data_IF_084428348152
#
_entry.id   IF_084428348152
#
_cell.length_a   1.000
_cell.length_b   1.000
_cell.length_c   1.000
_cell.angle_alpha   90.00
_cell.angle_beta   90.00
_cell.angle_gamma   90.00
#
_symmetry.space_group_name_H-M   'P 1'
#
loop_
_entity.id
_entity.type
_entity.pdbx_description
1 polymer ?
#
# COMPACT_ATOMS: atom_id res chain seq x y z
N UNK A 1 0.76 -37.23 -3.85
CA UNK A 1 2.29 -36.30 -4.21
C UNK A 1 2.46 -35.33 -4.51
N UNK A 2 3.73 -35.17 -3.72
CA UNK A 2 3.72 -33.53 -3.08
C UNK A 2 4.59 -32.63 -4.13
N UNK A 3 4.74 -31.61 -4.28
CA UNK A 3 5.33 -31.16 -5.39
C UNK A 3 6.38 -29.95 -4.83
N UNK A 4 7.08 -31.55 -4.74
CA UNK A 4 8.75 -31.18 -4.23
C UNK A 4 9.33 -29.51 -4.90
N UNK A 5 9.15 -29.01 -6.10
CA UNK A 5 10.07 -28.09 -7.07
C UNK A 5 9.43 -26.89 -5.85
N UNK A 6 7.81 -26.85 -6.50
CA UNK A 6 7.36 -25.73 -5.70
C UNK A 6 7.81 -25.27 -4.18
N UNK A 7 7.08 -26.45 -3.49
CA UNK A 7 7.41 -26.56 -1.83
C UNK A 7 9.01 -25.82 -1.69
N UNK A 8 10.24 -26.56 -2.42
CA UNK A 8 11.09 -25.96 -2.14
C UNK A 8 11.77 -24.37 -2.53
N UNK A 9 10.65 -23.91 -3.23
CA UNK A 9 10.99 -22.52 -3.73
C UNK A 9 10.29 -21.86 -2.59
N UNK A 10 9.07 -22.20 -2.06
CA UNK A 10 8.07 -21.35 -0.68
C UNK A 10 9.40 -21.66 0.29
N UNK A 11 9.72 -22.47 0.45
CA UNK A 11 10.79 -22.83 1.77
C UNK A 11 12.28 -21.96 1.83
N UNK A 12 12.47 -21.79 0.18
CA UNK A 12 13.57 -20.47 0.40
C UNK A 12 13.00 -19.66 0.23
N UNK A 13 11.77 -19.05 0.19
CA UNK A 13 11.24 -18.07 0.21
C UNK A 13 10.94 -16.97 1.58
N UNK A 14 10.60 -18.30 2.47
CA UNK A 14 10.42 -18.28 3.93
C UNK A 14 11.88 -17.80 4.76
N UNK A 15 12.61 -18.49 4.32
CA UNK A 15 14.10 -18.49 4.81
C UNK A 15 14.29 -17.14 4.63
N UNK A 16 14.44 -16.06 3.28
CA UNK A 16 14.34 -15.20 2.74
C UNK A 16 14.10 -14.05 3.57
N UNK A 17 12.87 -14.41 4.15
CA UNK A 17 11.58 -13.56 4.51
C UNK A 17 11.93 -13.51 6.19
N UNK A 18 12.73 -14.34 6.69
CA UNK A 18 13.78 -14.80 7.89
C UNK A 18 14.61 -13.75 8.06
N UNK A 19 15.77 -13.74 7.05
CA UNK A 19 17.04 -13.56 7.06
C UNK A 19 17.10 -12.07 6.49
N UNK A 20 16.12 -11.43 5.51
CA UNK A 20 16.17 -10.26 5.20
C UNK A 20 15.54 -9.17 5.99
N UNK A 21 16.03 -7.80 6.10
CA UNK A 21 15.31 -6.78 6.47
C UNK A 21 14.49 -6.28 5.36
N UNK A 22 13.51 -6.26 5.60
CA UNK A 22 12.31 -6.06 4.30
C UNK A 22 11.33 -4.56 4.73
N UNK A 23 12.54 -3.63 3.83
CA UNK A 23 12.05 -1.99 3.86
C UNK A 23 11.01 -1.79 2.32
N UNK A 24 10.53 -3.14 1.82
CA UNK A 24 9.80 -2.28 0.55
C UNK A 24 8.00 -1.74 1.05
N UNK A 25 8.15 -0.82 1.03
CA UNK A 25 7.11 0.14 1.97
C UNK A 25 5.37 -0.70 1.68
N UNK A 26 5.31 -1.26 0.60
CA UNK A 26 4.23 -1.76 0.41
C UNK A 26 3.50 -3.16 0.47
N UNK A 27 4.78 -3.54 1.59
CA UNK A 27 4.87 -5.28 1.94
C UNK A 27 4.91 -5.48 3.67
N UNK A 28 4.41 -6.75 4.11
CA UNK A 28 3.78 -6.63 5.46
C UNK A 28 3.83 -8.56 5.40
N UNK A 29 4.08 -8.83 7.04
CA UNK A 29 3.57 -10.50 7.34
C UNK A 29 2.45 -10.06 8.07
N UNK A 30 1.60 -11.54 7.34
CA UNK A 30 0.53 -11.36 8.32
C UNK A 30 0.40 -12.12 9.22
N UNK A 31 -0.53 -12.59 10.35
CA UNK A 31 -1.08 -13.79 10.83
C UNK A 31 -0.59 -14.97 10.28
N UNK A 32 -0.46 -16.26 11.45
CA UNK A 32 -0.77 -17.06 10.78
C UNK A 32 -2.42 -17.60 10.52
N UNK A 33 -3.25 -17.43 11.70
CA UNK A 33 -4.58 -17.12 11.22
C UNK A 33 -5.04 -16.58 9.95
N UNK A 34 -4.59 -15.25 8.88
CA UNK A 34 -4.86 -15.14 8.14
C UNK A 34 -4.07 -15.59 6.82
N UNK A 35 -2.70 -16.97 7.26
CA UNK A 35 -2.09 -17.50 6.44
C UNK A 35 -3.77 -18.75 5.90
N UNK A 36 -3.83 -19.37 7.84
CA UNK A 36 -4.86 -20.46 7.75
C UNK A 36 -6.22 -20.33 7.01
N UNK A 37 -6.77 -19.07 7.28
CA UNK A 37 -7.92 -18.95 6.22
C UNK A 37 -7.86 -18.40 4.92
N UNK A 38 -6.55 -18.32 4.61
CA UNK A 38 -6.45 -18.15 2.74
C UNK A 38 -5.66 -19.42 2.32
N UNK A 39 -6.01 -20.44 3.42
CA UNK A 39 -5.50 -21.97 2.66
C UNK A 39 -7.20 -22.82 2.99
N UNK A 40 -7.83 -22.03 3.28
CA UNK A 40 -9.39 -22.65 4.13
C UNK A 40 -9.47 -23.51 2.94
N UNK A 41 -10.95 -24.50 3.25
CA UNK A 41 -11.44 -25.24 2.18
C UNK A 41 -12.34 -24.17 1.52
N UNK A 42 -12.70 -22.90 1.72
CA UNK A 42 -13.24 -22.09 1.19
C UNK A 42 -12.75 -22.06 -0.28
N UNK A 43 -11.71 -22.44 -0.73
CA UNK A 43 -11.18 -22.17 -1.95
C UNK A 43 -12.10 -23.32 -3.03
N UNK A 44 -12.53 -24.13 -2.47
CA UNK A 44 -13.39 -24.88 -3.22
C UNK A 44 -14.91 -24.65 -3.49
N UNK A 45 -15.50 -23.06 -2.99
CA UNK A 45 -16.93 -22.92 -2.99
C UNK A 45 -16.93 -21.76 -4.09
N UNK A 46 -17.73 -21.89 -4.83
CA UNK A 46 -18.29 -20.96 -5.96
C UNK A 46 -19.50 -20.24 -5.44
N UNK A 47 -18.98 -18.68 -5.28
CA UNK A 47 -20.68 -17.99 -4.57
C UNK A 47 -20.43 -16.60 -5.39
N UNK A 48 -20.72 -16.75 -6.59
CA UNK A 48 -21.03 -15.38 -7.73
C UNK A 48 -22.39 -15.06 -6.83
N UNK A 49 -22.57 -13.61 -7.07
CA UNK A 49 -23.52 -12.51 -6.25
C UNK A 49 -23.46 -12.69 -5.13
N UNK A 50 -24.40 -12.11 -3.73
CA UNK A 50 -23.83 -11.31 -2.94
C UNK A 50 -24.56 -12.18 -1.54
N UNK A 51 -24.14 -11.79 -0.45
CA UNK A 51 -24.99 -12.79 0.90
C UNK A 51 -26.35 -12.65 0.62
N UNK A 52 -27.02 -14.13 0.60
CA UNK A 52 -28.67 -13.78 0.60
C UNK A 52 -29.37 -13.38 -0.69
N UNK A 53 -28.24 -13.21 -2.02
CA UNK A 53 -28.71 -13.26 -3.27
C UNK A 53 -27.77 -14.05 -4.25
N UNK A 54 -27.42 -15.42 -4.08
CA UNK A 54 -26.21 -16.21 -4.58
C UNK A 54 -27.13 -16.98 -5.80
N UNK A 55 -26.14 -16.95 -6.90
CA UNK A 55 -26.46 -17.74 -7.80
C UNK A 55 -26.20 -19.18 -7.74
N UNK A 56 -25.37 -19.74 -6.55
CA UNK A 56 -25.36 -20.85 -6.23
C UNK A 56 -25.65 -21.40 -4.91
N UNK A 57 -26.21 -22.75 -4.88
CA UNK A 57 -26.88 -23.18 -3.98
C UNK A 57 -25.30 -23.43 -2.51
N UNK A 58 -25.90 -23.63 -1.05
CA UNK A 58 -24.87 -24.17 -0.64
C UNK A 58 -24.13 -23.22 0.34
N UNK A 59 -24.53 -21.24 0.06
CA UNK A 59 -23.67 -20.46 0.35
C UNK A 59 -23.54 -20.05 1.51
N UNK A 60 -24.53 -21.03 2.33
CA UNK A 60 -25.27 -20.17 4.00
C UNK A 60 -24.17 -19.79 4.66
N UNK A 61 -23.04 -20.26 5.26
CA UNK A 61 -21.15 -20.36 5.63
C UNK A 61 -20.52 -19.32 5.22
N UNK A 62 -20.69 -19.09 3.50
CA UNK A 62 -19.72 -18.20 2.79
C UNK A 62 -20.46 -17.01 2.92
N UNK A 63 -21.89 -16.57 2.87
CA UNK A 63 -22.70 -15.73 3.55
C UNK A 63 -22.10 -15.01 4.94
N UNK A 64 -22.10 -15.98 6.07
CA UNK A 64 -21.41 -15.26 7.07
C UNK A 64 -20.41 -14.62 7.31
N UNK A 65 -19.72 -15.66 6.47
CA UNK A 65 -18.28 -15.35 6.22
C UNK A 65 -17.88 -13.64 5.26
N UNK A 66 -18.34 -13.38 4.69
CA UNK A 66 -18.61 -12.36 3.78
C UNK A 66 -19.08 -11.01 4.55
N UNK A 67 -20.72 -11.15 5.42
CA UNK A 67 -21.19 -10.76 6.16
C UNK A 67 -20.02 -9.84 7.44
N UNK A 68 -19.84 -10.91 7.91
CA UNK A 68 -18.48 -10.83 9.13
C UNK A 68 -17.60 -9.84 8.86
N UNK A 69 -17.37 -10.26 7.21
CA UNK A 69 -16.26 -8.94 6.36
C UNK A 69 -16.69 -7.47 6.12
N UNK A 70 -17.48 -7.65 5.46
CA UNK A 70 -18.18 -6.27 5.48
C UNK A 70 -18.78 -5.37 6.88
N UNK A 71 -19.36 -5.88 7.85
CA UNK A 71 -19.84 -5.63 9.02
C UNK A 71 -17.86 -5.06 9.99
N UNK A 72 -17.29 -5.58 9.64
CA UNK A 72 -16.32 -5.35 10.59
C UNK A 72 -15.35 -3.91 9.87
N UNK A 73 -15.31 -4.36 8.46
CA UNK A 73 -14.88 -2.93 7.49
C UNK A 73 -15.34 -1.69 7.84
N UNK A 74 -16.99 -2.07 8.11
CA UNK A 74 -17.16 -0.82 7.98
C UNK A 74 -17.71 -0.23 9.68
N UNK A 75 -17.48 -1.30 10.69
CA UNK A 75 -16.82 -0.72 12.15
C UNK A 75 -15.65 -0.19 11.72
N UNK A 76 -14.74 -0.58 11.27
CA UNK A 76 -13.35 0.25 11.16
C UNK A 76 -13.33 1.51 10.82
N UNK A 77 -13.83 1.74 9.69
CA UNK A 77 -13.89 2.95 9.08
C UNK A 77 -14.73 4.01 9.00
N UNK A 78 -16.10 3.37 10.03
CA UNK A 78 -17.03 3.80 9.76
C UNK A 78 -17.85 4.45 8.44
N UNK A 79 -17.53 3.22 7.48
CA UNK A 79 -18.07 3.74 6.04
C UNK A 79 -19.68 3.42 6.04
N UNK A 80 -20.48 3.64 5.60
CA UNK A 80 -21.76 3.24 5.19
C UNK A 80 -22.02 2.32 4.56
N UNK A 81 -21.41 1.70 3.66
CA UNK A 81 -21.15 0.47 2.57
C UNK A 81 -19.90 0.17 2.59
N UNK A 82 -19.86 -1.38 2.22
CA UNK A 82 -18.27 -1.98 2.11
C UNK A 82 -18.28 -3.14 0.61
N UNK A 83 -17.77 -3.08 0.09
CA UNK A 83 -18.20 -4.13 -0.93
C UNK A 83 -16.53 -4.95 -0.93
N UNK A 84 -16.32 -6.51 0.30
CA UNK A 84 -15.03 -6.93 0.02
C UNK A 84 -14.62 -7.92 -0.84
N UNK A 85 -14.87 -7.96 -2.42
CA UNK A 85 -15.09 -9.08 -2.82
C UNK A 85 -14.06 -8.91 -4.37
N UNK A 86 -13.64 -7.20 -4.12
CA UNK A 86 -12.41 -7.25 -5.19
C UNK A 86 -11.13 -7.83 -5.22
N UNK A 87 -10.48 -8.20 -5.95
CA UNK A 87 -9.55 -9.59 -5.93
C UNK A 87 -7.81 -9.08 -5.87
N UNK A 88 -7.83 -7.54 -6.08
CA UNK A 88 -7.17 -6.38 -5.45
C UNK A 88 -7.36 -4.92 -5.46
N UNK A 89 -6.11 -4.01 -4.97
CA UNK A 89 -6.87 -2.55 -5.23
C UNK A 89 -6.37 -2.52 -6.65
N UNK A 90 -6.38 -2.85 -7.51
CA UNK A 90 -6.08 -2.65 -8.75
C UNK A 90 -7.48 -2.93 -9.11
N UNK A 91 -8.08 -4.08 -9.28
CA UNK A 91 -9.61 -3.87 -9.69
C UNK A 91 -10.38 -3.48 -8.65
N UNK A 92 -10.22 -3.17 -7.62
CA UNK A 92 -10.78 -2.31 -6.52
C UNK A 92 -11.50 -1.17 -7.73
N UNK A 93 -10.11 -0.13 -7.56
CA UNK A 93 -10.04 1.19 -8.48
C UNK A 93 -10.35 0.78 -9.76
N UNK A 94 -10.74 0.01 -10.62
CA UNK A 94 -11.35 -0.26 -11.89
C UNK A 94 -12.66 -0.54 -11.70
N UNK A 95 -13.11 -1.10 -10.83
CA UNK A 95 -14.77 -1.17 -10.73
C UNK A 95 -15.06 0.11 -10.24
N UNK A 96 -14.74 0.78 -9.81
CA UNK A 96 -14.92 2.46 -9.34
C UNK A 96 -15.40 3.03 -10.47
N UNK A 97 -14.25 3.34 -11.19
CA UNK A 97 -14.44 3.78 -12.97
C UNK A 97 -14.99 3.47 -13.67
N UNK A 98 -15.43 1.72 -13.46
CA UNK A 98 -16.16 1.14 -13.94
C UNK A 98 -18.14 1.61 -13.91
N UNK A 99 -18.57 1.86 -12.61
CA UNK A 99 -19.19 1.90 -11.88
C UNK A 99 -19.83 3.56 -12.41
N UNK A 100 -18.87 3.98 -12.20
CA UNK A 100 -19.38 5.75 -12.48
C UNK A 100 -18.96 6.50 -13.39
N UNK A 101 -17.77 6.33 -13.95
CA UNK A 101 -17.79 6.76 -15.20
C UNK A 101 -17.93 6.15 -16.71
N UNK A 102 -17.90 7.09 -17.89
CA UNK A 102 -18.07 6.62 -19.54
C UNK A 102 -16.46 6.74 -19.87
N UNK A 103 -16.40 5.38 -20.96
CA UNK A 103 -14.72 5.90 -21.57
C UNK A 103 -15.14 7.38 -22.17
N UNK A 104 -13.54 7.97 -21.88
CA UNK A 104 -13.59 9.68 -22.27
C UNK A 104 -13.60 10.50 -20.94
N UNK A 105 -14.31 10.54 -19.88
CA UNK A 105 -14.77 10.94 -18.84
C UNK A 105 -13.14 11.42 -18.65
N UNK A 106 -13.34 13.07 -17.90
CA UNK A 106 -12.38 13.52 -17.58
C UNK A 106 -12.13 12.87 -15.77
N UNK A 107 -10.63 12.68 -15.77
CA UNK A 107 -10.31 12.40 -13.86
C UNK A 107 -9.25 13.45 -14.00
N UNK A 108 -9.50 13.56 -12.46
CA UNK A 108 -7.84 14.12 -11.93
C UNK A 108 -7.53 13.32 -11.25
N UNK A 109 -5.90 13.22 -11.03
CA UNK A 109 -5.54 12.02 -10.20
C UNK A 109 -3.82 12.89 -9.78
N UNK A 110 -3.06 12.23 -9.29
CA UNK A 110 -2.38 12.41 -7.97
C UNK A 110 -0.57 11.83 -9.72
N UNK A 111 0.40 12.93 -10.04
CA UNK A 111 0.87 12.49 -11.10
C UNK A 111 2.06 11.07 -10.66
N UNK A 112 2.13 10.30 -11.74
CA UNK A 112 2.93 9.20 -11.39
C UNK A 112 4.76 9.47 -11.09
N UNK A 113 4.78 10.63 -11.18
CA UNK A 113 6.38 11.02 -11.09
C UNK A 113 6.33 12.16 -9.65
N UNK A 114 5.50 12.00 -9.33
CA UNK A 114 4.70 12.78 -7.78
C UNK A 114 4.57 11.75 -6.80
N UNK A 115 4.44 10.31 -6.99
CA UNK A 115 4.19 9.04 -6.47
C UNK A 115 2.37 8.75 -6.57
N UNK A 116 1.94 8.74 -7.32
CA UNK A 116 0.29 8.22 -7.93
C UNK A 116 0.47 7.22 -8.16
N UNK A 117 -0.36 6.21 -8.28
CA UNK A 117 -0.28 4.95 -8.35
C UNK A 117 -0.75 4.72 -10.05
N UNK A 118 -0.18 3.29 -10.42
CA UNK A 118 -0.29 3.24 -12.12
C UNK A 118 -1.92 3.46 -12.24
N UNK A 119 -2.67 3.43 -11.30
CA UNK A 119 -4.30 3.03 -11.34
C UNK A 119 -4.83 4.37 -11.71
N UNK A 120 -4.32 5.46 -11.46
CA UNK A 120 -4.49 6.65 -11.34
C UNK A 120 -3.47 7.11 -12.98
N UNK A 121 -3.89 6.88 -13.65
CA UNK A 121 -4.24 7.33 -14.94
C UNK A 121 -2.95 6.95 -16.12
N UNK A 122 -1.95 5.74 -15.55
CA UNK A 122 -0.53 5.36 -16.30
C UNK A 122 -0.97 5.26 -17.61
N UNK A 123 -0.38 5.70 -18.82
CA UNK A 123 -0.93 5.11 -20.34
C UNK A 123 -0.64 3.74 -20.65
N UNK A 124 -0.12 3.02 -20.44
CA UNK A 124 -0.43 1.58 -20.24
C UNK A 124 -1.40 0.71 -19.21
N UNK A 125 -1.74 1.54 -18.35
CA UNK A 125 -2.83 0.92 -17.53
C UNK A 125 -4.32 1.16 -18.00
N UNK A 126 -4.70 0.13 -17.62
CA UNK A 126 -7.02 0.23 -18.18
C UNK A 126 -7.73 1.70 -18.10
N UNK A 127 -6.62 2.35 -17.16
CA UNK A 127 -7.47 3.78 -16.22
C UNK A 127 -6.91 4.61 -17.79
N UNK A 128 -5.80 4.87 -17.66
CA UNK A 128 -5.29 5.90 -18.44
C UNK A 128 -5.57 5.90 -20.36
N UNK A 129 -5.53 4.34 -20.36
CA UNK A 129 -6.31 3.89 -22.28
C UNK A 129 -7.84 4.12 -22.28
N UNK A 130 -9.02 4.28 -21.17
CA UNK A 130 -10.42 4.68 -21.44
C UNK A 130 -10.81 5.70 -20.86
N UNK A 131 -10.31 6.47 -19.68
CA UNK A 131 -10.05 7.77 -19.48
C UNK A 131 -9.72 8.78 -19.76
N UNK A 132 -9.35 9.84 -19.96
CA UNK A 132 -9.15 11.22 -19.89
C UNK A 132 -8.78 11.60 -18.28
N UNK A 133 -7.38 11.03 -18.29
CA UNK A 133 -6.68 10.93 -16.91
C UNK A 133 -5.45 12.66 -17.16
N UNK A 134 -5.60 13.42 -16.08
CA UNK A 134 -5.14 14.50 -15.73
C UNK A 134 -4.13 14.03 -14.74
N UNK A 135 -3.12 14.89 -14.00
CA UNK A 135 -2.72 15.08 -13.39
C UNK A 135 -2.53 16.33 -12.41
N UNK A 136 -2.78 16.08 -10.79
CA UNK A 136 -1.88 17.20 -9.95
C UNK A 136 -0.86 16.79 -9.80
N UNK A 137 0.35 17.74 -9.45
CA UNK A 137 1.79 17.08 -8.91
C UNK A 137 1.83 17.70 -7.23
N UNK A 138 3.39 17.83 -7.35
CA UNK A 138 3.64 18.47 -5.72
C UNK A 138 4.43 19.87 -6.57
N UNK A 139 4.74 20.64 -4.88
CA UNK A 139 5.22 21.97 -5.42
C UNK A 139 6.78 21.94 -5.49
N UNK A 140 7.61 22.56 -5.97
CA UNK A 140 9.14 22.51 -6.66
C UNK A 140 10.06 22.35 -5.31
N UNK A 141 9.91 23.53 -4.62
CA UNK A 141 10.37 23.74 -3.73
C UNK A 141 10.18 22.95 -2.37
N UNK A 142 9.13 22.66 -1.63
CA UNK A 142 8.66 21.73 -0.82
C UNK A 142 8.42 20.35 -1.06
N UNK A 143 8.09 19.99 -2.20
CA UNK A 143 7.65 18.96 -2.87
C UNK A 143 6.66 18.40 -2.22
N UNK A 144 5.62 18.45 -1.83
CA UNK A 144 4.33 18.27 -1.10
C UNK A 144 3.31 19.02 -2.07
N UNK A 145 1.82 18.01 -1.97
CA UNK A 145 0.70 18.57 -2.71
C UNK A 145 0.67 20.09 -3.13
N UNK A 146 0.44 20.48 -4.40
CA UNK A 146 0.42 21.60 -4.38
C UNK A 146 -0.92 21.89 -4.55
N UNK A 147 -1.36 22.38 -3.21
CA UNK A 147 -3.30 22.20 -3.23
C UNK A 147 -3.47 23.62 -3.79
N UNK A 148 -2.87 24.52 -3.99
CA UNK A 148 -3.41 25.27 -5.28
C UNK A 148 -3.37 25.40 -6.43
N UNK A 149 -2.24 24.78 -7.30
CA UNK A 149 -2.82 24.38 -8.66
C UNK A 149 -3.83 23.36 -8.48
N UNK A 150 -3.68 22.21 -7.46
CA UNK A 150 -4.68 21.41 -7.57
C UNK A 150 -5.82 21.78 -7.83
N UNK A 151 -6.33 22.59 -7.25
CA UNK A 151 -7.71 23.93 -7.27
C UNK A 151 -8.01 24.41 -8.13
N UNK A 152 -6.77 24.80 -9.17
CA UNK A 152 -6.85 25.33 -10.31
C UNK A 152 -7.45 24.60 -11.38
N UNK A 153 -6.56 23.14 -11.25
CA UNK A 153 -7.27 22.21 -12.07
C UNK A 153 -8.74 21.69 -12.08
N UNK A 154 -9.03 21.71 -10.74
CA UNK A 154 -10.23 21.19 -10.67
C UNK A 154 -11.04 22.30 -11.48
N UNK A 155 -10.97 23.27 -10.84
CA UNK A 155 -11.61 24.54 -11.52
C UNK A 155 -11.44 24.90 -13.40
N UNK A 156 -10.44 24.41 -13.68
CA UNK A 156 -10.14 24.33 -15.25
C UNK A 156 -10.49 22.86 -15.93
N UNK A 157 -10.51 21.93 -15.23
CA UNK A 157 -10.39 20.73 -16.38
C UNK A 157 -11.99 20.27 -16.01
N UNK A 158 -12.53 20.68 -14.77
CA UNK A 158 -14.14 19.74 -14.22
C UNK A 158 -14.41 18.67 -14.70
N UNK A 159 -13.54 17.61 -13.91
CA UNK A 159 -13.41 16.06 -14.02
C UNK A 159 -14.51 15.92 -13.22
N UNK A 160 -14.86 15.02 -13.60
CA UNK A 160 -15.95 13.33 -13.54
C UNK A 160 -15.71 13.42 -12.49
N UNK A 161 -14.44 12.41 -11.88
CA UNK A 161 -14.06 11.86 -10.41
C UNK A 161 -12.43 12.89 -10.27
N UNK A 162 -12.71 13.01 -8.88
CA UNK A 162 -11.18 13.20 -8.57
C UNK A 162 -10.49 12.09 -7.57
N UNK A 163 -9.14 11.17 -7.80
CA UNK A 163 -8.74 10.53 -7.12
C UNK A 163 -7.33 10.94 -5.76
N UNK A 164 -7.83 11.23 -5.17
CA UNK A 164 -6.44 11.24 -3.75
C UNK A 164 -5.87 9.56 -3.66
N UNK A 165 -4.44 10.21 -3.12
CA UNK A 165 -3.95 8.82 -2.57
C UNK A 165 -2.40 8.75 -3.25
N UNK A 166 -1.43 8.07 -2.48
CA UNK A 166 -0.47 7.30 -3.18
C UNK A 166 0.28 6.88 -3.01
N UNK A 167 1.17 5.91 -3.94
CA UNK A 167 1.94 4.89 -3.60
C UNK A 167 3.66 5.55 -3.03
N UNK A 168 3.83 6.26 -3.46
CA UNK A 168 5.16 7.19 -3.32
C UNK A 168 5.52 8.72 -2.39
N UNK A 169 4.15 8.89 -1.19
CA UNK A 169 4.27 10.14 -0.91
C UNK A 169 3.92 10.09 0.41
N UNK A 170 5.34 10.34 0.97
CA UNK A 170 5.78 10.89 2.49
C UNK A 170 4.97 11.37 3.47
N UNK A 171 4.49 12.16 3.23
CA UNK A 171 3.49 13.16 3.92
C UNK A 171 1.86 13.34 3.67
N UNK A 172 1.39 13.94 4.90
CA UNK A 172 0.00 13.69 5.19
C UNK A 172 -0.55 14.46 3.86
N UNK A 173 -2.35 13.76 3.40
CA UNK A 173 -2.91 14.52 2.04
C UNK A 173 -4.12 14.90 3.79
N UNK A 174 -4.40 16.23 2.88
CA UNK A 174 -5.93 16.92 3.26
C UNK A 174 -7.02 16.56 2.37
N UNK A 175 -7.60 15.46 3.02
CA UNK A 175 -8.69 15.15 2.43
C UNK A 175 -9.95 15.84 2.40
N UNK A 176 -9.99 16.56 3.20
CA UNK A 176 -11.24 17.50 3.41
C UNK A 176 -10.83 18.96 2.72
N UNK A 177 -9.76 19.50 2.35
CA UNK A 177 -9.80 20.83 1.43
C UNK A 177 -10.03 20.17 0.12
N UNK A 178 -9.13 18.66 -0.13
CA UNK A 178 -9.61 18.12 -1.38
C UNK A 178 -10.87 17.51 -2.29
N UNK A 179 -11.60 17.43 -0.87
CA UNK A 179 -12.96 17.04 -1.19
C UNK A 179 -14.14 18.48 -1.64
N UNK A 180 -13.72 19.52 -0.80
CA UNK A 180 -14.23 20.41 -0.58
C UNK A 180 -14.11 21.17 -2.14
N UNK A 181 -12.96 20.81 -2.47
CA UNK A 181 -12.30 21.27 -4.33
C UNK A 181 -13.30 20.45 -4.89
N UNK A 182 -12.88 19.30 -5.09
CA UNK A 182 -14.30 18.28 -5.94
C UNK A 182 -15.60 19.08 -6.24
N UNK A 183 -15.35 18.49 -5.01
CA UNK A 183 -17.43 19.08 -4.72
C UNK A 183 -17.84 20.34 -5.48
N UNK A 184 -16.89 21.31 -5.22
CA UNK A 184 -17.09 22.60 -5.95
C UNK A 184 -17.37 22.62 -7.35
N UNK A 185 -16.41 22.09 -7.94
CA UNK A 185 -16.84 21.23 -9.24
C UNK A 185 -17.87 20.63 -9.78
N UNK A 186 -18.58 19.72 -8.39
CA UNK A 186 -19.11 18.78 -8.93
C UNK A 186 -18.59 17.42 -9.24
N UNK A 187 -17.37 17.14 -9.12
CA UNK A 187 -16.88 15.90 -9.09
C UNK A 187 -17.04 14.87 -7.92
N UNK A 188 -16.90 13.88 -7.97
CA UNK A 188 -16.87 12.77 -7.21
C UNK A 188 -15.57 12.61 -6.86
N UNK A 189 -15.62 12.27 -5.09
CA UNK A 189 -13.77 12.56 -4.85
C UNK A 189 -13.50 10.78 -4.33
N UNK A 190 -13.09 10.57 -4.94
CA UNK A 190 -12.45 9.00 -4.69
C UNK A 190 -11.16 9.05 -3.58
N UNK A 191 -10.91 8.43 -2.67
CA UNK A 191 -9.39 8.08 -2.02
C UNK A 191 -8.81 6.99 -2.17
N UNK A 192 -8.01 6.60 -2.70
CA UNK A 192 -7.02 4.96 -2.71
C UNK A 192 -6.63 5.31 -1.76
N UNK A 193 -6.32 4.95 -0.55
CA UNK A 193 -5.93 4.58 0.73
C UNK A 193 -5.38 3.81 1.19
N UNK A 194 -4.47 2.94 -0.07
CA UNK A 194 -4.00 1.68 0.05
C UNK A 194 -2.78 1.49 1.21
N UNK A 195 -1.96 2.57 0.91
CA UNK A 195 -0.79 2.62 1.30
C UNK A 195 -0.55 3.05 3.09
N UNK A 196 -1.68 3.96 3.22
CA UNK A 196 -1.77 4.67 4.84
C UNK A 196 -3.22 4.05 5.36
N UNK A 197 -3.86 3.19 4.58
CA UNK A 197 -5.16 2.16 5.62
C UNK A 197 -4.83 1.43 6.84
N UNK A 198 -4.06 1.27 7.34
CA UNK A 198 -3.38 0.35 8.24
C UNK A 198 -3.70 2.00 9.62
N UNK A 199 -2.52 2.95 8.85
CA UNK A 199 -2.91 4.34 9.92
C UNK A 199 -3.99 4.93 9.82
N UNK A 200 -4.95 5.10 9.16
CA UNK A 200 -6.01 5.69 8.96
C UNK A 200 -6.91 5.06 10.17
N UNK A 201 -6.79 3.80 9.95
CA UNK A 201 -7.42 2.33 10.91
C UNK A 201 -7.16 3.10 12.42
N UNK A 202 -6.03 3.22 12.76
CA UNK A 202 -5.18 3.54 13.79
C UNK A 202 -5.57 4.74 14.39
N UNK A 203 -6.04 5.67 13.59
CA UNK A 203 -6.41 7.42 13.89
C UNK A 203 -4.92 8.10 13.92
N UNK A 204 -3.64 7.14 12.84
CA UNK A 204 -1.89 8.27 12.88
C UNK A 204 -2.05 8.70 11.79
N UNK A 205 -3.49 8.60 10.79
CA UNK A 205 -3.60 9.55 9.68
C UNK A 205 -4.54 10.03 9.53
N UNK A 206 -4.77 11.25 9.03
CA UNK A 206 -6.55 11.87 8.97
C UNK A 206 -6.88 10.63 8.22
N UNK A 207 -8.55 10.77 8.23
CA UNK A 207 -9.65 9.89 7.65
C UNK A 207 -10.01 10.46 5.88
N UNK A 208 -10.01 9.94 5.20
CA UNK A 208 -10.75 10.25 4.41
C UNK A 208 -12.54 10.71 4.81
N UNK A 209 -12.76 9.74 5.47
CA UNK A 209 -14.33 9.65 6.50
C UNK A 209 -14.74 10.85 6.90
N UNK A 210 -15.57 11.91 6.71
CA UNK A 210 -16.62 11.87 6.33
C UNK A 210 -17.00 12.35 4.76
N UNK A 211 -15.71 12.80 4.03
CA UNK A 211 -15.44 13.48 2.85
C UNK A 211 -15.71 13.07 1.74
N UNK A 212 -14.71 12.03 1.55
CA UNK A 212 -14.99 10.93 0.59
C UNK A 212 -16.06 10.80 -0.27
N UNK A 213 -16.49 10.07 -1.23
CA UNK A 213 -17.40 9.81 -2.07
C UNK A 213 -17.53 7.86 -2.04
N UNK A 214 -16.07 7.55 -2.31
CA UNK A 214 -15.34 6.38 -2.65
C UNK A 214 -14.38 6.49 -1.92
N UNK A 215 -13.95 4.98 -1.27
CA UNK A 215 -12.75 5.16 -0.57
C UNK A 215 -12.07 4.00 -0.73
N UNK A 216 -11.18 3.49 -1.66
CA UNK A 216 -10.82 2.08 -1.27
C UNK A 216 -9.26 1.95 -1.31
N UNK A 217 -8.88 0.77 -1.16
CA UNK A 217 -7.86 0.34 -0.58
C UNK A 217 -7.42 -1.19 -0.73
N UNK A 218 -6.22 -1.67 -0.21
CA UNK A 218 -5.82 -2.79 -0.23
C UNK A 218 -6.02 -3.81 1.08
N UNK A 219 -5.68 -4.38 1.28
CA UNK A 219 -5.68 -5.46 2.66
C UNK A 219 -4.11 -5.43 3.00
N UNK A 220 -3.12 -5.29 2.38
CA UNK A 220 -1.80 -6.79 2.46
C UNK A 220 -1.22 -5.31 2.63
N UNK A 221 -0.78 -3.96 2.75
CA UNK A 221 0.14 -2.95 3.58
C UNK A 221 0.21 -3.02 4.72
N UNK A 222 -0.53 -1.38 5.00
CA UNK A 222 -0.14 -0.98 6.12
C UNK A 222 -1.36 -1.70 7.23
N UNK A 223 -2.72 -2.10 6.37
CA UNK A 223 -2.97 -2.79 7.32
C UNK A 223 -2.90 -4.62 7.63
N UNK A 224 -1.81 -4.99 7.20
CA UNK A 224 -1.30 -6.40 7.32
C UNK A 224 -2.56 -7.31 7.22
N UNK A 225 -3.14 -7.46 6.20
CA UNK A 225 -4.00 -8.64 5.82
C UNK A 225 -3.74 -9.28 4.69
N UNK A 226 -4.21 -9.77 3.97
CA UNK A 226 -4.04 -10.79 2.55
C UNK A 226 -4.09 -9.89 1.80
N UNK A 227 -3.47 -10.75 0.19
CA UNK A 227 -3.53 -9.77 -0.66
C UNK A 227 -4.89 -9.56 -1.04
N UNK A 228 -5.33 -8.53 -1.25
CA UNK A 228 -6.65 -8.18 -2.31
C UNK A 228 -7.25 -7.05 -2.16
N UNK A 229 -8.07 -6.44 -2.24
CA UNK A 229 -8.96 -5.51 -2.35
C UNK A 229 -10.14 -4.68 -1.77
N UNK A 230 -10.62 -3.91 -1.30
CA UNK A 230 -11.99 -3.66 -1.07
C UNK A 230 -12.35 -1.71 -1.67
N UNK A 231 -13.59 -1.96 -1.26
CA UNK A 231 -14.11 -0.58 -1.86
C UNK A 231 -15.45 -0.11 -0.74
N UNK A 232 -15.17 0.85 -0.36
CA UNK A 232 -16.18 1.67 0.81
C UNK A 232 -16.68 3.00 0.39
N UNK A 233 -17.93 3.19 0.06
CA UNK A 233 -18.44 4.49 -0.31
C UNK A 233 -20.16 4.95 0.39
N UNK A 234 -20.21 6.06 0.00
CA UNK A 234 -21.45 6.08 0.70
C UNK A 234 -22.69 5.56 -0.48
N UNK A 235 -23.78 4.96 0.82
CA UNK A 235 -24.94 4.13 0.65
C UNK A 235 -25.21 4.59 -1.31
N UNK A 236 -25.40 5.88 -1.46
CA UNK A 236 -26.07 6.14 -2.54
C UNK A 236 -25.27 5.70 -4.30
N UNK A 237 -24.48 5.01 -3.82
CA UNK A 237 -22.98 4.43 -4.95
C UNK A 237 -23.54 2.83 -4.80
N UNK A 238 -23.78 2.42 -3.69
CA UNK A 238 -23.35 0.54 -3.16
C UNK A 238 -24.19 -0.01 -4.57
N UNK A 239 -24.87 0.31 -5.21
CA UNK A 239 -25.55 -0.84 -5.99
C UNK A 239 -25.08 -0.66 -7.44
N UNK A 240 -24.49 0.62 -7.64
CA UNK A 240 -23.39 0.86 -9.33
C UNK A 240 -22.02 -0.30 -8.97
N UNK A 241 -21.28 0.24 -7.77
CA UNK A 241 -20.60 -0.81 -7.10
C UNK A 241 -20.45 -2.00 -7.24
N UNK A 242 -21.78 -2.53 -6.31
CA UNK A 242 -21.96 -4.01 -7.01
C UNK A 242 -22.19 -4.52 -7.80
N UNK A 243 -22.70 -3.45 -8.45
CA UNK A 243 -22.90 -4.08 -10.46
C UNK A 243 -21.32 -4.10 -10.74
N UNK A 244 -20.73 -3.30 -11.01
CA UNK A 244 -19.35 -2.95 -11.11
C UNK A 244 -19.12 -3.81 -11.13
N UNK A 245 -18.82 -4.63 -9.63
CA UNK A 245 -17.91 -5.82 -9.03
C UNK A 245 -18.14 -7.20 -10.15
N UNK A 246 -19.44 -7.33 -9.38
CA UNK A 246 -20.16 -8.39 -9.82
C UNK A 246 -21.50 -8.18 -10.49
N UNK A 247 -21.72 -8.33 -11.88
CA UNK A 247 -20.80 -9.45 -12.91
C UNK A 247 -20.32 -8.60 -13.97
N UNK A 248 -20.09 -7.31 -13.39
CA UNK A 248 -19.30 -6.40 -14.28
C UNK A 248 -17.92 -6.39 -14.65
N UNK A 249 -16.93 -7.03 -13.68
CA UNK A 249 -15.98 -7.07 -14.33
C UNK A 249 -15.21 -8.63 -13.11
N UNK A 250 -16.23 -8.99 -12.40
CA UNK A 250 -15.47 -10.37 -11.82
C UNK A 250 -17.22 -11.61 -11.69
N UNK A 251 -16.35 -12.64 -11.91
CA UNK A 251 -17.17 -13.98 -11.64
C UNK A 251 -17.09 -13.93 -10.36
N UNK A 252 -16.65 -15.64 -9.65
CA UNK A 252 -16.77 -16.12 -8.32
C UNK A 252 -15.83 -15.23 -7.33
N UNK A 253 -16.08 -14.84 -6.36
CA UNK A 253 -15.46 -14.36 -5.60
C UNK A 253 -14.46 -15.45 -4.69
N UNK A 254 -13.16 -15.17 -4.04
CA UNK A 254 -12.30 -15.53 -3.62
C UNK A 254 -12.52 -15.91 -1.99
N UNK A 255 -13.63 -16.79 -1.80
CA UNK A 255 -14.44 -17.03 -0.36
C UNK A 255 -13.12 -17.05 0.81
N UNK A 256 -12.05 -17.51 0.72
CA UNK A 256 -10.76 -18.26 1.26
C UNK A 256 -9.67 -16.82 1.76
N UNK A 257 -9.92 -15.98 0.38
CA UNK A 257 -9.69 -14.56 1.14
C UNK A 257 -10.30 -13.63 1.71
N UNK A 258 -11.69 -13.92 1.52
CA UNK A 258 -12.74 -12.79 2.21
C UNK A 258 -12.37 -13.07 3.58
N UNK A 259 -12.30 -14.93 3.71
CA UNK A 259 -12.36 -15.21 5.27
C UNK A 259 -11.10 -14.16 6.04
N UNK A 260 -9.82 -14.59 4.99
CA UNK A 260 -8.68 -13.77 5.90
C UNK A 260 -8.65 -12.23 5.88
N UNK A 261 -9.53 -11.64 4.75
CA UNK A 261 -10.01 -10.41 5.03
C UNK A 261 -10.44 -10.12 6.21
N UNK A 262 -11.82 -11.09 6.67
CA UNK A 262 -12.23 -10.43 8.15
C UNK A 262 -11.93 -10.72 9.03
N UNK A 263 -10.81 -11.87 9.16
CA UNK A 263 -10.00 -11.66 10.25
C UNK A 263 -8.92 -10.87 10.50
N UNK A 264 -8.31 -10.01 9.09
CA UNK A 264 -7.17 -9.09 9.16
C UNK A 264 -8.38 -7.86 9.95
N UNK A 265 -9.40 -7.34 9.11
CA UNK A 265 -10.00 -6.64 10.08
C UNK A 265 -10.91 -6.86 11.43
N UNK A 266 -10.90 -8.17 12.11
CA UNK A 266 -10.68 -8.37 13.43
C UNK A 266 -9.81 -7.91 13.95
N UNK A 267 -8.86 -8.18 13.93
CA UNK A 267 -7.43 -8.18 14.01
C UNK A 267 -7.13 -6.22 14.05
N UNK A 268 -7.16 -5.60 13.38
CA UNK A 268 -6.84 -4.46 13.08
C UNK A 268 -8.05 -3.29 14.22
N UNK A 269 -9.28 -4.17 14.32
CA UNK A 269 -10.01 -3.39 15.62
C UNK A 269 -9.51 -3.88 17.07
N UNK A 270 -8.63 -4.18 17.11
CA UNK A 270 -8.04 -4.54 18.81
C UNK A 270 -7.36 -3.23 18.92
N UNK A 271 -6.92 -2.91 20.14
CA UNK A 271 -6.03 -2.04 20.65
C UNK A 271 -4.65 -2.51 20.56
N UNK A 272 -4.08 -3.39 19.94
CA UNK A 272 -2.67 -3.82 19.67
C UNK A 272 -2.65 -3.59 18.48
N UNK A 273 -2.99 -3.58 17.65
CA UNK A 273 -3.23 -3.35 15.94
C UNK A 273 -2.89 -1.96 16.41
N UNK A 274 -3.36 -0.51 17.20
CA UNK A 274 -3.22 0.76 17.71
C UNK A 274 -1.71 1.00 17.46
N UNK A 275 -1.20 -0.39 18.76
CA UNK A 275 0.05 0.13 19.27
C UNK A 275 1.34 -0.59 18.41
N UNK A 276 0.79 -1.37 17.33
CA UNK A 276 1.40 -1.86 15.83
C UNK A 276 1.60 -0.88 15.02
N UNK A 277 0.64 0.13 14.72
CA UNK A 277 0.62 1.45 14.18
C UNK A 277 1.23 2.57 14.58
N UNK A 278 0.96 2.98 16.01
CA UNK A 278 2.34 3.67 16.42
C UNK A 278 3.07 3.54 16.48
N UNK A 279 4.38 2.30 16.19
CA UNK A 279 5.46 1.97 16.60
C UNK A 279 5.89 1.72 14.87
N UNK A 280 5.16 1.88 13.88
CA UNK A 280 5.39 2.07 12.51
C UNK A 280 5.96 3.45 12.30
N UNK A 281 5.26 4.77 13.10
CA UNK A 281 5.45 6.35 12.31
C UNK A 281 6.98 5.69 13.53
N UNK A 282 6.72 5.97 14.68
CA UNK A 282 7.95 6.00 15.66
C UNK A 282 9.36 5.43 14.80
N UNK A 283 8.93 4.34 14.34
CA UNK A 283 10.34 3.63 13.41
C UNK A 283 10.89 4.17 12.29
N UNK A 284 9.49 4.77 11.96
CA UNK A 284 9.68 5.88 10.56
C UNK A 284 10.95 6.79 10.71
N UNK A 285 9.96 7.32 12.29
CA UNK A 285 11.04 8.93 12.36
C UNK A 285 12.43 8.21 12.82
N UNK A 286 12.92 7.20 13.67
CA UNK A 286 14.14 6.76 13.44
C UNK A 286 15.10 6.44 12.88
N UNK A 287 14.41 6.33 11.70
CA UNK A 287 15.22 6.07 10.48
C UNK A 287 15.41 7.20 9.63
N UNK A 288 13.90 8.37 9.44
CA UNK A 288 14.37 9.46 9.04
C UNK A 288 16.04 10.07 9.53
N UNK A 289 15.94 10.16 11.29
CA UNK A 289 16.62 10.52 12.15
C UNK A 289 18.37 10.39 11.78
N UNK A 290 18.14 8.55 11.52
CA UNK A 290 19.45 8.01 11.53
C UNK A 290 19.71 8.56 9.73
N UNK A 291 19.30 8.50 8.71
CA UNK A 291 19.36 8.71 7.22
C UNK A 291 19.91 10.24 7.07
N UNK A 292 18.87 11.45 8.12
CA UNK A 292 19.63 12.65 8.18
C UNK A 292 21.17 13.02 8.77
N UNK A 293 21.42 12.09 9.79
CA UNK A 293 22.47 12.28 10.27
C UNK A 293 23.67 11.75 9.44
N UNK A 294 23.26 10.60 9.07
CA UNK A 294 24.09 10.32 7.73
C UNK A 294 24.15 11.16 6.44
N UNK A 295 23.92 12.26 6.19
CA UNK A 295 23.71 13.24 5.45
C UNK A 295 23.11 12.76 4.08
N UNK A 296 21.73 11.90 4.15
CA UNK A 296 20.96 11.58 2.87
C UNK A 296 20.13 12.90 3.30
N UNK A 297 19.90 13.10 1.57
CA UNK A 297 18.37 14.09 1.50
C UNK A 297 17.02 13.16 1.04
N UNK A 298 16.08 13.71 1.92
CA UNK A 298 14.63 12.81 1.84
C UNK A 298 14.02 13.63 0.97
N UNK A 299 12.87 13.07 0.52
CA UNK A 299 12.13 13.89 -0.57
C UNK A 299 10.80 14.63 0.69
N UNK A 300 10.45 15.46 0.19
CA UNK A 300 9.84 16.30 1.10
C UNK A 300 10.27 16.73 2.42
N UNK A 301 11.84 16.69 2.50
CA UNK A 301 12.04 16.81 4.11
C UNK A 301 12.01 16.03 5.36
N UNK A 302 11.56 14.54 5.25
CA UNK A 302 11.59 13.54 5.62
C UNK A 302 9.96 12.69 5.51
N UNK A 303 9.43 12.20 6.91
CA UNK A 303 7.66 11.66 6.88
C UNK A 303 7.23 11.83 7.61
N UNK A 304 5.83 11.67 7.35
CA UNK A 304 4.96 11.70 8.08
C UNK A 304 3.91 10.26 8.65
N UNK A 305 4.61 9.50 8.02
CA UNK A 305 3.25 8.38 7.80
C UNK A 305 4.78 7.00 7.84
N UNK A 306 4.63 6.07 7.05
CA UNK A 306 5.29 4.86 6.98
C UNK A 306 6.49 4.73 5.90
N UNK A 307 6.35 5.74 5.34
CA UNK A 307 7.74 5.54 4.30
C UNK A 307 8.66 6.93 3.92
N UNK A 308 9.73 6.32 3.55
CA UNK A 308 10.71 7.77 3.07
C UNK A 308 10.74 7.55 1.90
N UNK A 309 11.32 8.90 1.39
CA UNK A 309 11.73 8.55 -0.01
C UNK A 309 13.43 8.96 -0.45
N UNK A 310 14.50 8.17 -0.87
CA UNK A 310 15.61 8.66 -0.12
C UNK A 310 16.21 9.26 -1.88
N UNK A 311 16.64 10.31 -1.64
CA UNK A 311 17.21 10.87 -2.63
C UNK A 311 19.17 10.52 -2.88
N UNK A 312 18.82 9.40 -3.37
CA UNK A 312 20.29 8.28 -3.38
C UNK A 312 21.46 8.86 -4.34
N UNK A 313 20.66 9.62 -5.52
CA UNK A 313 21.54 10.34 -6.62
C UNK A 313 22.41 11.61 -6.16
N UNK A 314 21.41 12.75 -5.46
CA UNK A 314 22.01 13.76 -4.63
C UNK A 314 23.06 13.15 -3.51
N UNK A 315 22.57 12.38 -2.75
CA UNK A 315 23.38 12.21 -1.60
C UNK A 315 24.76 11.29 -1.65
N UNK A 316 24.77 10.47 -2.87
CA UNK A 316 25.57 9.25 -3.19
C UNK A 316 26.20 9.24 -4.27
N UNK A 317 25.84 10.20 -5.31
CA UNK A 317 25.91 10.15 -6.97
C UNK A 317 25.54 9.10 -7.06
N UNK A 318 24.94 7.86 -6.85
CA UNK A 318 24.55 6.67 -7.27
C UNK A 318 22.71 7.03 -7.73
N UNK A 319 22.56 6.11 -8.76
CA UNK A 319 21.13 5.79 -9.34
C UNK A 319 20.24 4.68 -8.37
N UNK A 320 18.70 4.99 -7.82
CA UNK A 320 18.19 4.05 -7.69
C UNK A 320 18.18 2.66 -7.34
N UNK A 321 18.16 2.34 -9.20
CA UNK A 321 18.78 0.89 -9.62
C UNK A 321 20.16 0.36 -9.01
N UNK A 322 20.76 1.21 -8.87
CA UNK A 322 22.72 0.65 -8.15
C UNK A 322 21.77 0.94 -6.81
N UNK A 323 21.56 1.68 -6.28
CA UNK A 323 21.41 1.36 -4.71
C UNK A 323 20.47 0.14 -4.57
N UNK A 324 19.69 -0.10 -4.93
CA UNK A 324 18.76 -1.11 -5.05
C UNK A 324 19.24 -2.29 -4.80
N UNK A 325 20.23 -2.45 -5.82
CA UNK A 325 21.33 -4.12 -5.94
C UNK A 325 22.32 -4.01 -5.23
N UNK A 326 22.59 -2.84 -4.53
CA UNK A 326 24.00 -2.91 -3.05
C UNK A 326 23.37 -3.34 -1.90
N UNK A 327 21.73 -2.66 -1.95
CA UNK A 327 21.01 -3.52 -0.53
C UNK A 327 20.21 -4.82 -0.67
N UNK A 328 20.14 -5.24 -1.79
CA UNK A 328 20.00 -6.30 -1.69
C UNK A 328 21.14 -7.28 -1.78
N UNK A 329 22.49 -7.57 -1.97
CA UNK A 329 23.79 -7.67 -2.16
C UNK A 329 23.72 -7.94 -0.01
N UNK A 330 23.12 -7.07 0.43
CA UNK A 330 23.42 -7.50 2.02
C UNK A 330 21.81 -7.61 2.88
N UNK A 331 21.24 -8.26 2.09
CA UNK A 331 19.90 -8.74 2.52
C UNK A 331 19.02 -8.07 3.34
N UNK A 332 19.58 -6.44 2.71
CA UNK A 332 18.24 -5.23 2.99
C UNK A 332 17.28 -5.55 1.59
N UNK A 333 15.97 -5.49 1.53
CA UNK A 333 15.16 -5.68 0.59
C UNK A 333 14.16 -4.04 0.37
N UNK A 334 14.55 -3.28 -0.74
CA UNK A 334 13.92 -1.87 -1.06
C UNK A 334 14.04 -1.83 -2.37
N UNK A 335 13.05 -0.50 -2.47
CA UNK A 335 12.42 -0.76 -4.35
C UNK A 335 13.35 1.04 -4.71
N UNK A 336 14.18 0.92 -6.01
CA UNK A 336 14.20 1.89 -6.47
C UNK A 336 12.77 2.73 -6.78
N UNK A 337 12.83 4.26 -6.59
CA UNK A 337 11.85 5.02 -6.55
C UNK A 337 12.38 5.95 -7.64
N UNK A 338 11.42 6.90 -8.73
CA UNK A 338 11.18 8.09 -9.36
C UNK A 338 11.29 9.12 -8.00
N UNK A 339 11.97 10.38 -8.01
CA UNK A 339 11.35 11.29 -6.96
C UNK A 339 10.97 12.52 -7.47
N UNK A 340 10.14 13.30 -7.29
CA UNK A 340 9.65 14.59 -7.79
C UNK A 340 10.58 15.26 -8.55
N UNK A 341 10.41 15.97 -10.19
CA UNK A 341 10.99 16.36 -11.05
C UNK A 341 12.40 15.80 -11.23
N UNK A 342 12.65 14.39 -11.00
CA UNK A 342 13.20 13.23 -11.37
C UNK A 342 13.81 13.40 -12.43
N UNK A 343 15.37 13.18 -12.73
CA UNK A 343 15.90 13.47 -14.00
C UNK A 343 16.49 12.19 -14.63
N UNK A 344 16.57 11.23 -13.94
CA UNK A 344 16.81 10.31 -14.76
C UNK A 344 15.52 9.28 -15.24
N UNK A 345 15.77 8.34 -15.83
CA UNK A 345 14.85 7.39 -16.37
C UNK A 345 14.14 6.77 -15.56
N UNK A 346 12.82 6.23 -15.74
CA UNK A 346 12.08 5.68 -14.60
C UNK A 346 12.47 4.17 -14.54
N UNK A 347 13.41 3.71 -15.07
CA UNK A 347 13.75 2.47 -15.21
C UNK A 347 15.03 2.34 -14.08
N UNK A 348 16.04 3.89 -14.09
CA UNK A 348 17.15 4.06 -13.49
C UNK A 348 16.98 4.74 -11.83
N UNK A 349 15.91 5.44 -12.01
CA UNK A 349 15.33 6.18 -11.19
C UNK A 349 16.83 7.13 -10.39
N UNK A 350 16.57 8.29 -9.58
CA UNK A 350 17.18 8.67 -8.57
C UNK A 350 17.25 8.41 -7.24
N UNK A 351 16.24 7.77 -6.72
CA UNK A 351 15.83 7.48 -5.49
C UNK A 351 15.86 5.76 -5.06
N UNK A 352 15.06 5.82 -3.96
CA UNK A 352 14.77 4.67 -3.22
C UNK A 352 13.35 4.61 -2.50
N UNK A 353 12.84 3.88 -2.38
CA UNK A 353 11.53 4.05 -1.06
C UNK A 353 11.85 2.72 -0.08
N UNK A 354 11.97 2.79 1.43
CA UNK A 354 11.67 2.25 1.87
C UNK A 354 10.84 2.75 2.83
N UNK A 355 10.30 1.77 3.81
CA UNK A 355 8.95 1.86 4.92
C UNK A 355 9.38 0.85 5.96
N UNK A 356 8.29 1.18 7.10
CA UNK A 356 8.92 0.43 8.39
C UNK A 356 7.95 -0.71 8.63
N UNK A 357 6.65 -1.09 8.28
CA UNK A 357 5.66 -1.70 8.26
C UNK A 357 5.85 -3.49 8.59
N UNK A 358 6.41 -4.00 7.83
CA UNK A 358 7.15 -4.97 7.59
C UNK A 358 8.20 -5.94 9.10
N UNK A 359 8.98 -4.61 9.24
CA UNK A 359 9.85 -5.10 10.05
C UNK A 359 9.45 -4.70 11.76
N UNK A 360 8.71 -3.56 11.43
CA UNK A 360 7.61 -3.51 13.02
C UNK A 360 6.85 -4.82 13.27
N UNK A 361 5.95 -5.14 12.13
CA UNK A 361 5.39 -7.05 12.85
C UNK A 361 6.44 -7.58 13.07
N UNK A 362 7.63 -7.89 12.27
CA UNK A 362 8.91 -8.65 12.75
C UNK A 362 9.22 -8.00 14.42
N UNK A 363 8.94 -6.95 14.93
CA UNK A 363 9.45 -6.60 16.20
C UNK A 363 10.59 -5.70 16.18
N UNK A 364 10.72 -5.37 15.26
CA UNK A 364 12.17 -4.07 15.25
C UNK A 364 11.30 -2.95 15.93
N UNK A 365 12.32 -2.30 16.76
CA UNK A 365 11.95 -0.77 17.47
C UNK A 365 12.63 0.48 16.33
N UNK A 366 13.16 1.34 17.38
CA UNK A 366 13.45 2.55 16.94
C UNK A 366 14.98 2.36 16.96
N UNK A 367 15.77 1.87 17.64
CA UNK A 367 17.15 1.58 17.64
C UNK A 367 17.52 0.57 16.71
N UNK A 368 16.14 -0.40 16.50
CA UNK A 368 16.76 -1.33 15.48
C UNK A 368 16.98 -0.46 14.07
N UNK A 369 15.85 0.59 13.65
CA UNK A 369 15.82 1.35 12.46
C UNK A 369 16.95 2.43 12.47
N UNK A 370 17.34 2.81 13.54
CA UNK A 370 18.13 3.81 13.46
C UNK A 370 19.94 2.84 12.88
N UNK A 371 20.11 2.03 13.24
CA UNK A 371 20.97 1.07 12.81
C UNK A 371 20.77 0.60 11.54
N UNK A 372 19.64 0.12 10.86
CA UNK A 372 19.37 -0.26 10.08
C UNK A 372 19.76 1.35 9.05
N UNK A 373 19.25 2.42 9.10
CA UNK A 373 19.83 3.72 8.46
C UNK A 373 21.42 3.77 8.57
N UNK A 374 22.03 3.30 9.36
CA UNK A 374 23.64 3.39 9.42
C UNK A 374 24.45 2.54 8.67
N UNK A 375 23.49 1.37 8.21
CA UNK A 375 23.65 0.56 7.67
C UNK A 375 23.64 0.55 5.97
N UNK A 376 22.78 1.25 5.79
CA UNK A 376 22.48 1.98 4.25
C UNK A 376 23.69 3.00 4.00
N UNK A 377 23.52 3.63 4.99
CA UNK A 377 24.60 4.95 4.82
C UNK A 377 25.89 4.21 4.50
N UNK A 378 26.32 3.46 5.53
CA UNK A 378 27.34 2.52 5.25
C UNK A 378 27.74 1.88 3.56
N UNK A 379 27.13 1.21 3.24
CA UNK A 379 26.81 0.35 2.18
C UNK A 379 26.99 1.02 0.65
N UNK A 380 25.90 2.55 1.13
CA UNK A 380 25.46 2.99 -0.27
C UNK A 380 26.98 4.12 -0.24
N UNK A 381 27.72 4.48 0.70
CA UNK A 381 28.99 5.66 0.83
C UNK A 381 30.33 5.28 0.12
N UNK A 382 30.25 3.56 1.04
CA UNK A 382 31.56 3.20 0.83
C UNK A 382 32.14 2.27 -0.71
N UNK A 383 32.98 2.00 -1.13
CA UNK A 383 33.51 1.45 -1.99
C UNK A 383 32.63 -0.25 -2.31
N UNK A 384 32.50 -0.88 -3.38
CA UNK A 384 32.27 -1.79 -3.84
C UNK A 384 32.88 -3.11 -3.75
N UNK A 385 33.40 -3.59 -2.14
CA UNK A 385 34.38 -4.11 -1.61
C UNK A 385 33.62 -5.07 -0.47
N UNK A 386 34.08 -6.30 -0.84
CA UNK A 386 34.15 -7.62 0.14
C UNK A 386 33.94 -7.01 1.57
N UNK A 387 34.98 -6.64 1.87
CA UNK A 387 34.88 -6.02 3.46
C UNK A 387 33.64 -5.48 3.77
N UNK A 388 33.32 -4.29 2.91
CA UNK A 388 31.93 -3.53 3.38
C UNK A 388 30.78 -3.99 2.89
N UNK A 389 31.03 -5.53 1.93
CA UNK A 389 29.73 -6.73 1.57
C UNK A 389 29.46 -7.21 3.29
N UNK A 390 30.10 -7.77 3.59
CA UNK A 390 30.33 -8.53 4.72
C UNK A 390 30.63 -8.14 6.30
N UNK A 391 30.95 -6.97 6.23
CA UNK A 391 30.48 -5.90 7.57
C UNK A 391 28.80 -5.74 7.73
N UNK A 392 28.43 -5.87 6.24
CA UNK A 392 27.15 -4.97 5.99
C UNK A 392 26.30 -6.55 6.80
N UNK A 393 26.64 -7.44 6.19
CA UNK A 393 25.98 -8.70 6.10
C UNK A 393 26.14 -9.10 7.52
N UNK A 394 27.17 -9.23 8.39
CA UNK A 394 27.33 -9.50 9.92
C UNK A 394 26.35 -8.24 10.56
N UNK A 395 25.96 -6.97 10.45
CA UNK A 395 25.08 -5.78 11.03
C UNK A 395 23.68 -6.19 10.73
N UNK A 396 23.53 -6.85 9.45
CA UNK A 396 22.44 -7.13 8.82
C UNK A 396 21.79 -8.71 10.16
N UNK A 397 22.81 -9.86 9.77
CA UNK A 397 22.70 -10.87 10.34
C UNK A 397 22.36 -10.13 12.02
N UNK A 398 23.29 -9.53 12.57
CA UNK A 398 22.38 -9.98 14.39
C UNK A 398 21.43 -8.84 14.33
N UNK A 399 20.46 -7.76 13.50
CA UNK A 399 19.37 -7.36 13.81
C UNK A 399 18.32 -8.53 13.35
N UNK A 400 18.40 -8.69 12.07
CA UNK A 400 17.51 -10.30 12.08
C UNK A 400 17.46 -11.27 13.17
N UNK A 401 18.51 -11.96 13.92
CA UNK A 401 18.62 -12.84 14.55
C UNK A 401 17.85 -12.60 16.10
N UNK A 402 17.97 -11.23 16.62
CA UNK A 402 17.23 -10.94 17.62
C UNK A 402 15.49 -11.10 17.61
N UNK A 403 14.86 -11.64 16.63
CA UNK A 403 13.59 -11.66 15.61
C UNK A 403 13.33 -12.41 15.15
N UNK A 404 12.30 -13.45 15.67
CA UNK A 404 12.02 -14.60 14.99
C UNK A 404 10.50 -14.25 14.47
N UNK A 405 9.98 -15.53 13.51
CA UNK A 405 8.95 -15.50 12.85
C UNK A 405 8.35 -16.52 12.07
N UNK A 406 7.58 -16.95 11.94
CA UNK A 406 6.79 -17.73 12.00
C UNK A 406 7.90 -19.44 11.70
N UNK A 407 8.43 -19.52 13.23
CA UNK A 407 9.46 -20.48 13.36
C UNK A 407 9.00 -22.07 13.07
N UNK A 408 7.60 -22.18 13.32
CA UNK A 408 6.91 -23.60 13.10
C UNK A 408 6.30 -24.04 12.10
N UNK A 409 6.30 -22.74 11.23
CA UNK A 409 6.04 -23.07 9.25
C UNK A 409 7.20 -23.63 9.14
N UNK A 410 6.91 -24.80 8.45
CA UNK A 410 8.01 -25.78 7.68
C UNK A 410 7.32 -26.19 5.99
N UNK A 411 8.14 -26.16 5.28
CA UNK A 411 7.06 -26.80 3.80
C UNK A 411 7.40 -27.86 3.13
#
# INVERSE_FOLDING_TARGET
>A
MRDTEVFSSVERELNRQRNNIELIASENFVSKEIMELASSVLTNKYAEGYPGKRYYGGCQFVDEVETLAQERLKKLFGCEYANVQPHSGAQANTAVYFALLQPGDKVLGMSLNDGGHLTHGHPLNYSGKTYEFHAYGVDKETERIDYDEYKRLCEEIKPKLVVAGASAYARTIDFKFMAEVAHSVGAIFMVDMAHIAGLVAAGDHPSPFPYADIVTTTTHKTLRGPRGGVIMCKEKYAKDIDRAVFPGMQGGPLMHIIAAKAACFYEALQPEFKEYSHQIIKNAKALEESLKEEGFRLVAGGTDNHLLLIDVKSSCGITGKKAQRLLDEINITANKNAIPFDTEKPFKASGIRVGTPAMTTKGFKEDDFREVGKIIAYRLKNEETDEVKNECLARVKKLTDKVTMYDDIKY
#
